data_IF_105908528257
#
_entry.id   IF_105908528257
#
_cell.length_a   1.000
_cell.length_b   1.000
_cell.length_c   1.000
_cell.angle_alpha   90.00
_cell.angle_beta   90.00
_cell.angle_gamma   90.00
#
_symmetry.space_group_name_H-M   'P 1'
#
loop_
_entity.id
_entity.type
_entity.pdbx_description
1 polymer ?
#
# COMPACT_ATOMS: atom_id res chain seq x y z
N UNK A 1 1.51 11.73 -2.21
CA UNK A 1 1.02 11.03 -3.01
C UNK A 1 1.19 9.17 -3.04
N UNK A 2 0.26 8.74 -2.67
CA UNK A 2 0.09 6.80 -2.07
C UNK A 2 0.20 6.27 -3.24
N UNK A 3 0.92 5.44 -3.48
CA UNK A 3 0.78 4.16 -4.40
C UNK A 3 -0.32 2.98 -4.21
N UNK A 4 -1.35 2.66 -4.53
CA UNK A 4 -2.74 1.75 -4.44
C UNK A 4 -1.91 0.54 -4.75
N UNK A 5 -1.37 -0.05 -3.54
CA UNK A 5 -0.88 -1.61 -4.07
C UNK A 5 -1.49 -2.70 -4.58
N UNK A 6 -3.29 -2.50 -5.02
CA UNK A 6 -3.76 -3.75 -5.50
C UNK A 6 -3.85 -3.06 -6.96
N UNK A 7 -4.58 -1.50 -7.30
CA UNK A 7 -4.51 -1.38 -8.84
C UNK A 7 -3.53 -0.72 -9.53
N UNK A 8 -2.25 0.09 -8.17
CA UNK A 8 -0.84 0.35 -8.82
C UNK A 8 -0.98 1.71 -10.03
N UNK A 9 -2.68 2.42 -9.04
CA UNK A 9 -2.95 3.51 -9.26
C UNK A 9 -2.19 4.46 -8.23
N UNK A 10 -2.00 5.65 -9.24
CA UNK A 10 -1.62 6.88 -7.81
C UNK A 10 -2.87 7.54 -7.30
N UNK A 11 -2.96 7.51 -5.95
CA UNK A 11 -3.59 8.07 -5.56
C UNK A 11 -3.26 9.22 -4.04
N UNK A 12 -4.35 9.90 -4.18
CA UNK A 12 -3.66 11.30 -3.21
C UNK A 12 -4.50 11.07 -1.94
N UNK A 13 -3.43 11.25 -1.00
CA UNK A 13 -3.89 10.41 0.42
C UNK A 13 -3.95 11.34 1.40
N UNK A 14 -4.53 12.92 0.68
CA UNK A 14 -5.57 13.83 1.43
C UNK A 14 -6.21 13.94 0.82
N UNK A 15 -6.89 13.56 -0.55
CA UNK A 15 -8.47 12.92 -0.87
C UNK A 15 -8.93 11.94 -0.65
N UNK A 16 -8.39 11.20 -0.32
CA UNK A 16 -8.58 9.58 -0.49
C UNK A 16 -8.82 9.67 1.68
N UNK A 17 -10.45 9.00 1.59
CA UNK A 17 -10.93 8.66 3.17
C UNK A 17 -10.22 6.91 3.27
N UNK A 18 -9.85 6.55 1.94
CA UNK A 18 -9.90 5.18 1.95
C UNK A 18 -8.33 5.12 2.23
N UNK A 19 -8.16 4.62 3.61
CA UNK A 19 -7.15 4.25 4.69
C UNK A 19 -6.84 3.43 4.93
N UNK A 20 -5.52 2.21 5.28
CA UNK A 20 -5.29 1.06 6.07
C UNK A 20 -4.26 1.66 6.59
N UNK A 21 -3.93 1.22 8.28
CA UNK A 21 -2.66 1.21 8.40
C UNK A 21 -2.31 -0.31 9.25
N UNK A 22 -1.63 -0.99 8.35
CA UNK A 22 -1.29 -2.02 8.29
C UNK A 22 0.60 -2.72 8.66
N UNK A 23 0.74 -3.13 9.67
CA UNK A 23 2.21 -3.32 10.27
C UNK A 23 3.26 -1.94 10.15
N UNK A 24 2.47 -0.94 10.57
CA UNK A 24 2.98 0.47 11.39
C UNK A 24 3.29 1.05 9.81
N UNK A 25 2.26 0.52 8.53
CA UNK A 25 2.39 1.41 7.27
C UNK A 25 1.24 1.80 7.48
N UNK A 26 0.85 2.93 6.58
CA UNK A 26 -0.08 3.54 5.98
C UNK A 26 -0.26 2.86 4.66
N UNK A 27 -1.63 2.42 4.30
CA UNK A 27 -2.04 2.17 2.89
C UNK A 27 -2.95 2.93 2.73
N UNK A 28 -3.15 3.23 1.21
CA UNK A 28 -4.08 4.61 0.65
C UNK A 28 -5.01 3.41 -0.38
N UNK A 29 -6.38 4.29 -0.81
CA UNK A 29 -6.98 3.08 -1.87
C UNK A 29 -7.61 4.18 -2.44
N UNK A 30 -7.67 3.93 -3.88
CA UNK A 30 -8.50 4.48 -4.87
C UNK A 30 -10.40 4.66 -4.54
N UNK A 31 -10.82 3.77 -3.66
CA UNK A 31 -11.76 3.15 -3.91
C UNK A 31 -11.92 1.78 -2.57
N UNK A 32 -13.35 1.74 -2.27
CA UNK A 32 -13.74 0.97 -0.88
C UNK A 32 -13.46 -0.32 -1.81
N UNK A 33 -13.28 -0.72 -3.06
CA UNK A 33 -13.37 -2.06 -3.58
C UNK A 33 -11.60 -2.43 -3.15
N UNK A 34 -10.68 -1.33 -3.64
CA UNK A 34 -9.67 -1.60 -3.28
C UNK A 34 -9.11 -2.03 -1.87
N UNK A 35 -10.45 -1.32 -1.07
CA UNK A 35 -9.49 -1.23 0.08
C UNK A 35 -10.15 -2.81 0.60
N UNK A 36 -11.24 -3.19 -0.05
CA UNK A 36 -12.03 -4.46 0.44
C UNK A 36 -10.84 -5.79 0.26
N UNK A 37 -10.13 -5.35 -1.05
CA UNK A 37 -9.52 -6.67 -2.13
C UNK A 37 -7.78 -6.33 -1.07
N UNK A 38 -7.50 -5.31 -0.36
CA UNK A 38 -6.45 -5.28 0.48
C UNK A 38 -6.53 -6.05 1.64
N UNK A 39 -7.93 -6.04 2.25
CA UNK A 39 -8.34 -6.51 3.63
C UNK A 39 -8.90 -7.85 3.66
N UNK A 40 -8.53 -8.32 1.89
CA UNK A 40 -8.79 -9.76 2.37
C UNK A 40 -7.67 -10.67 2.17
N UNK A 41 -6.33 -9.56 1.55
CA UNK A 41 -4.69 -10.33 2.08
C UNK A 41 -3.98 -9.25 2.21
N UNK A 42 -4.01 -8.78 3.06
CA UNK A 42 -3.43 -7.67 3.28
C UNK A 42 -1.57 -7.66 3.78
N UNK A 43 -1.07 -8.90 4.14
CA UNK A 43 -0.35 -9.68 4.03
C UNK A 43 0.87 -9.59 2.53
N UNK A 44 -0.34 -9.69 1.44
CA UNK A 44 0.59 -10.05 0.00
C UNK A 44 0.77 -8.59 0.25
N UNK A 45 -0.20 -7.74 -0.03
CA UNK A 45 -0.38 -6.23 -0.55
C UNK A 45 1.34 -5.74 0.48
N UNK A 46 0.73 -5.97 1.29
CA UNK A 46 2.16 -4.91 2.41
C UNK A 46 3.67 -5.76 2.19
N UNK A 47 3.70 -6.92 1.96
CA UNK A 47 5.10 -7.08 1.41
C UNK A 47 5.31 -6.53 0.13
N UNK A 48 4.17 -6.60 -1.04
CA UNK A 48 5.03 -6.19 -2.13
C UNK A 48 4.71 -4.79 -2.16
N UNK A 49 3.95 -3.78 -1.49
CA UNK A 49 4.56 -2.73 -1.08
C UNK A 49 6.33 -2.35 -0.29
N UNK A 50 6.12 -3.57 0.63
CA UNK A 50 8.08 -2.80 1.20
C UNK A 50 8.96 -3.76 0.37
N UNK A 51 8.85 -4.35 -0.53
CA UNK A 51 9.49 -5.11 -1.38
C UNK A 51 10.13 -3.55 -2.63
N UNK A 52 9.54 -2.95 -2.50
CA UNK A 52 9.71 -2.06 -3.67
C UNK A 52 10.37 -1.11 -2.98
N UNK A 53 10.65 -0.74 -1.99
CA UNK A 53 11.84 -0.18 -1.29
C UNK A 53 13.09 -0.75 -1.57
N UNK A 54 13.66 0.14 -2.77
CA UNK A 54 15.20 0.55 -3.02
C UNK A 54 15.67 -0.02 -1.25
N UNK A 55 16.46 -1.42 -1.34
CA UNK A 55 17.00 -1.85 -0.53
C UNK A 55 18.08 -0.98 -0.41
N UNK A 56 19.10 -0.13 1.03
CA UNK A 56 20.19 0.05 0.93
C UNK A 56 20.68 -1.33 0.61
N UNK A 57 21.30 -1.20 -0.37
CA UNK A 57 22.86 -1.81 -0.40
C UNK A 57 23.17 -2.92 0.06
N UNK A 58 22.78 -4.03 0.30
CA UNK A 58 23.89 -5.40 0.32
C UNK A 58 24.92 -4.94 0.94
N UNK A 59 25.24 -6.05 2.00
CA UNK A 59 26.64 -6.68 2.44
C UNK A 59 27.04 -5.94 3.47
N UNK A 60 27.57 -6.63 4.63
CA UNK A 60 28.93 -6.93 5.10
C UNK A 60 29.02 -5.82 6.12
#
# INVERSE_FOLDING_TARGET
>A
MATDPVCYMVVNEDETEWRIHYKGQEFYFCSDFCRKKFEQNPGRYAKLARSMDIGPDISC
#
